data_IF_196605831101
#
_entry.id   IF_196605831101
#
_cell.length_a   1.000
_cell.length_b   1.000
_cell.length_c   1.000
_cell.angle_alpha   90.00
_cell.angle_beta   90.00
_cell.angle_gamma   90.00
#
_symmetry.space_group_name_H-M   'P 1'
#
loop_
_entity.id
_entity.type
_entity.pdbx_description
1 polymer ?
#
# COMPACT_ATOMS: atom_id res chain seq x y z
N UNK A 1 -11.16 -16.44 -30.99
CA UNK A 1 -11.23 -16.78 -29.03
C UNK A 1 -11.95 -17.88 -28.55
N UNK A 2 -12.84 -16.97 -28.69
CA UNK A 2 -14.55 -17.69 -27.23
C UNK A 2 -14.37 -19.20 -27.17
N UNK A 3 -14.41 -19.67 -28.21
CA UNK A 3 -14.43 -21.47 -28.19
C UNK A 3 -13.50 -22.01 -27.23
N UNK A 4 -11.92 -21.40 -27.37
CA UNK A 4 -11.40 -22.01 -26.88
C UNK A 4 -11.48 -22.00 -25.31
N UNK A 5 -12.26 -20.68 -24.45
CA UNK A 5 -12.34 -20.99 -22.85
C UNK A 5 -14.03 -20.86 -22.74
N UNK A 6 -14.47 -21.20 -24.20
CA UNK A 6 -15.96 -21.41 -23.47
C UNK A 6 -16.34 -22.44 -22.41
N UNK A 7 -15.45 -23.52 -21.72
CA UNK A 7 -15.62 -23.70 -20.26
C UNK A 7 -15.30 -22.82 -19.40
N UNK A 8 -14.52 -22.19 -19.25
CA UNK A 8 -13.91 -20.54 -18.30
C UNK A 8 -15.35 -19.91 -17.89
N UNK A 9 -15.69 -19.39 -19.33
CA UNK A 9 -17.00 -18.33 -19.84
C UNK A 9 -18.41 -19.24 -19.12
N UNK A 10 -18.55 -20.19 -19.68
CA UNK A 10 -19.59 -21.30 -19.03
C UNK A 10 -19.72 -21.11 -17.42
N UNK A 11 -18.50 -21.78 -16.75
CA UNK A 11 -18.07 -21.59 -15.74
C UNK A 11 -18.52 -20.22 -14.80
N UNK A 12 -17.88 -19.28 -15.11
CA UNK A 12 -18.08 -17.62 -14.87
C UNK A 12 -19.61 -17.54 -14.50
N UNK A 13 -20.26 -17.58 -16.00
CA UNK A 13 -21.82 -17.47 -15.97
C UNK A 13 -22.58 -18.51 -15.25
N UNK A 14 -22.45 -19.71 -14.72
CA UNK A 14 -23.15 -20.18 -13.96
C UNK A 14 -22.88 -19.92 -12.28
N UNK A 15 -21.49 -19.55 -12.25
CA UNK A 15 -21.08 -18.81 -10.61
C UNK A 15 -21.60 -17.54 -10.65
N UNK A 16 -21.49 -16.21 -11.48
CA UNK A 16 -22.28 -14.92 -11.91
C UNK A 16 -23.76 -14.97 -10.33
N UNK A 17 -24.64 -15.99 -10.88
CA UNK A 17 -25.62 -15.18 -9.99
C UNK A 17 -25.57 -15.84 -8.78
N UNK A 18 -25.00 -16.96 -8.49
CA UNK A 18 -24.87 -17.80 -6.93
C UNK A 18 -23.79 -16.84 -6.13
N UNK A 19 -23.13 -15.88 -6.88
CA UNK A 19 -21.91 -14.89 -6.18
C UNK A 19 -23.05 -13.72 -6.27
N UNK A 20 -23.79 -13.13 -7.01
CA UNK A 20 -24.65 -11.86 -6.27
C UNK A 20 -26.06 -12.73 -5.00
N UNK A 21 -26.09 -13.59 -4.87
CA UNK A 21 -27.24 -14.28 -4.14
C UNK A 21 -26.47 -14.05 -3.05
N UNK A 22 -24.97 -14.81 -2.89
CA UNK A 22 -24.16 -14.92 -1.40
C UNK A 22 -24.11 -13.43 -1.07
N UNK A 23 -23.93 -12.41 -2.01
CA UNK A 23 -23.39 -10.92 -1.76
C UNK A 23 -25.24 -10.42 -1.37
N UNK A 24 -25.85 -10.62 -1.46
CA UNK A 24 -27.63 -10.29 -1.33
C UNK A 24 -27.52 -10.28 0.18
N UNK A 25 -26.96 -11.87 0.97
CA UNK A 25 -27.40 -12.19 1.68
C UNK A 25 -26.28 -11.35 3.35
N UNK A 26 -25.54 -10.47 2.88
CA UNK A 26 -24.64 -9.54 3.50
C UNK A 26 -25.24 -8.04 3.18
N UNK A 27 -25.93 -7.68 2.79
CA UNK A 27 -26.53 -6.52 1.98
C UNK A 27 -27.85 -6.31 2.96
N UNK A 28 -29.11 -7.68 2.70
CA UNK A 28 -30.71 -7.75 3.01
C UNK A 28 -30.55 -8.00 4.57
N UNK A 29 -29.68 -7.96 5.40
CA UNK A 29 -30.25 -7.69 6.76
C UNK A 29 -30.40 -6.35 7.70
N UNK A 30 -29.66 -5.24 6.81
CA UNK A 30 -29.45 -4.36 7.39
C UNK A 30 -29.85 -3.05 6.24
N UNK A 31 -30.78 -3.01 5.72
CA UNK A 31 -31.45 -1.90 4.92
C UNK A 31 -30.93 -0.55 4.98
N UNK A 32 -30.23 -0.35 3.92
CA UNK A 32 -29.05 1.10 4.63
C UNK A 32 -27.82 1.07 5.41
N UNK A 33 -27.73 0.19 5.90
CA UNK A 33 -26.01 -0.32 6.42
C UNK A 33 -25.29 -1.41 5.82
N UNK A 34 -24.04 -1.77 5.86
CA UNK A 34 -23.50 -2.94 6.11
C UNK A 34 -22.19 -3.22 7.45
N UNK A 35 -23.19 -4.22 7.75
CA UNK A 35 -22.28 -4.92 8.66
C UNK A 35 -20.97 -6.22 8.37
N UNK A 36 -20.25 -4.74 8.24
CA UNK A 36 -18.34 -5.69 7.76
C UNK A 36 -17.87 -5.71 9.10
N UNK A 37 -17.78 -7.01 9.18
CA UNK A 37 -16.74 -7.34 10.69
C UNK A 37 -15.39 -6.60 10.53
N UNK A 38 -14.90 -6.17 11.08
CA UNK A 38 -13.31 -5.92 10.92
C UNK A 38 -12.93 -6.84 11.13
N UNK A 39 -12.17 -8.03 10.72
CA UNK A 39 -11.35 -8.91 11.24
C UNK A 39 -10.22 -9.64 10.10
N UNK A 40 -9.12 -8.13 10.31
CA UNK A 40 -8.43 -8.17 9.15
C UNK A 40 -7.38 -9.91 9.58
N UNK A 41 -6.87 -9.98 8.92
CA UNK A 41 -6.44 -11.69 8.41
C UNK A 41 -4.98 -11.28 8.35
N UNK A 42 -4.65 -10.59 8.99
CA UNK A 42 -3.01 -10.43 8.99
C UNK A 42 -1.91 -11.09 8.92
N UNK A 43 -1.34 -11.57 7.79
CA UNK A 43 -0.55 -12.61 7.41
C UNK A 43 -1.25 -14.04 7.67
N UNK A 44 -2.66 -14.37 7.73
CA UNK A 44 -3.31 -15.44 7.91
C UNK A 44 -4.43 -15.83 7.13
N UNK A 45 -4.01 -16.94 6.13
CA UNK A 45 -2.75 -17.63 5.79
C UNK A 45 -1.98 -17.08 5.46
N UNK A 46 -0.28 -17.45 5.96
CA UNK A 46 0.71 -16.28 5.54
C UNK A 46 1.21 -16.18 3.99
N UNK A 47 1.54 -14.83 3.82
CA UNK A 47 1.83 -14.43 2.00
C UNK A 47 2.77 -15.94 1.87
N UNK A 48 2.47 -16.06 0.49
CA UNK A 48 3.56 -17.07 -0.33
C UNK A 48 4.50 -15.65 -0.95
N UNK A 49 5.87 -15.99 -0.46
CA UNK A 49 7.31 -15.56 -0.82
C UNK A 49 7.54 -16.16 -1.92
N UNK A 50 7.69 -17.49 -1.72
CA UNK A 50 8.77 -17.78 -3.00
C UNK A 50 7.89 -18.09 -4.12
N UNK A 51 9.01 -17.97 -5.16
CA UNK A 51 9.25 -17.11 -6.47
C UNK A 51 8.67 -15.58 -6.82
N UNK A 52 8.45 -14.67 -5.61
CA UNK A 52 8.49 -13.46 -5.79
C UNK A 52 9.95 -12.89 -5.82
N UNK A 53 9.75 -12.00 -5.92
CA UNK A 53 11.41 -10.93 -6.09
C UNK A 53 11.89 -11.03 -4.81
N UNK A 54 12.75 -11.15 -4.73
CA UNK A 54 13.69 -10.75 -2.68
C UNK A 54 13.54 -9.65 -2.13
N UNK A 55 13.35 -9.62 -0.69
CA UNK A 55 13.32 -8.18 -0.17
C UNK A 55 14.02 -7.52 -0.49
N UNK A 56 15.45 -7.74 -1.11
CA UNK A 56 16.28 -6.67 -1.24
C UNK A 56 15.68 -5.76 -2.48
N UNK A 57 15.03 -5.93 -3.28
CA UNK A 57 14.63 -5.65 -4.82
C UNK A 57 12.92 -5.26 -4.75
N UNK A 58 12.15 -5.12 -3.15
CA UNK A 58 11.38 -4.60 -3.14
C UNK A 58 11.10 -2.96 -3.50
N UNK A 59 10.34 -2.39 -3.76
CA UNK A 59 10.40 -1.27 -3.48
C UNK A 59 9.82 -0.37 -2.39
N UNK A 60 10.25 0.77 -2.33
CA UNK A 60 9.88 1.95 -1.25
C UNK A 60 8.03 1.78 -1.95
N UNK A 61 7.02 1.58 -1.18
CA UNK A 61 5.32 2.43 -1.03
C UNK A 61 5.92 3.93 -1.67
N UNK A 62 6.30 4.38 -1.16
CA UNK A 62 6.34 5.89 -1.45
C UNK A 62 7.06 6.28 -3.03
N UNK A 63 7.76 5.46 -3.40
CA UNK A 63 8.18 5.13 -4.83
C UNK A 63 7.54 4.82 -6.21
N UNK A 64 6.37 6.07 -6.59
CA UNK A 64 5.52 6.04 -7.19
C UNK A 64 5.73 6.04 -9.17
N UNK A 65 7.06 5.99 -9.45
CA UNK A 65 7.65 5.98 -10.31
C UNK A 65 7.09 4.31 -11.40
N UNK A 66 7.12 4.87 -12.92
CA UNK A 66 6.79 3.50 -13.44
C UNK A 66 7.84 2.93 -13.61
N UNK A 67 7.63 1.26 -13.63
CA UNK A 67 8.33 0.63 -14.21
C UNK A 67 8.02 -1.05 -14.70
N UNK A 68 8.95 -1.63 -15.57
CA UNK A 68 8.16 -2.61 -16.11
C UNK A 68 8.24 -3.95 -14.87
N UNK A 69 6.80 -4.61 -15.30
CA UNK A 69 6.60 -5.31 -14.32
C UNK A 69 7.41 -6.77 -14.34
N UNK A 70 7.78 -6.83 -13.35
CA UNK A 70 8.59 -8.51 -13.11
C UNK A 70 7.76 -9.96 -13.61
N UNK A 71 8.69 -10.15 -14.72
CA UNK A 71 7.72 -11.68 -15.31
C UNK A 71 8.20 -12.99 -14.77
N UNK A 72 7.46 -13.87 -14.46
CA UNK A 72 7.27 -15.00 -14.05
C UNK A 72 7.21 -15.47 -12.34
N UNK A 73 6.54 -13.97 -11.72
CA UNK A 73 6.43 -13.79 -10.59
C UNK A 73 4.82 -14.71 -10.00
N UNK A 74 5.35 -15.87 -9.61
CA UNK A 74 4.06 -16.06 -8.55
C UNK A 74 4.64 -17.36 -7.73
N UNK A 75 3.89 -18.11 -6.68
CA UNK A 75 4.01 -19.10 -5.83
C UNK A 75 4.37 -20.44 -6.36
N UNK A 76 5.92 -20.60 -6.00
CA UNK A 76 6.31 -21.57 -6.96
C UNK A 76 6.88 -23.01 -5.78
N UNK A 77 6.22 -23.01 -4.54
CA UNK A 77 6.14 -24.12 -4.26
C UNK A 77 5.04 -25.23 -4.46
N UNK A 78 4.65 -26.43 -4.15
CA UNK A 78 4.52 -27.98 -4.16
C UNK A 78 2.87 -27.24 -4.77
N UNK A 79 2.14 -27.80 -5.37
CA UNK A 79 0.78 -27.45 -5.77
C UNK A 79 0.00 -28.21 -4.94
N UNK A 80 0.05 -28.79 -4.02
CA UNK A 80 -0.72 -29.59 -2.85
C UNK A 80 -0.63 -28.86 -1.77
N UNK A 81 0.37 -28.24 -1.28
CA UNK A 81 0.63 -26.92 -0.40
C UNK A 81 -0.87 -26.29 -0.27
N UNK A 82 -0.89 -26.33 0.93
CA UNK A 82 -2.66 -25.52 1.53
C UNK A 82 -2.56 -23.92 1.29
N UNK A 83 -1.10 -23.43 0.94
CA UNK A 83 -0.72 -22.06 1.19
C UNK A 83 -1.25 -21.14 -0.26
N UNK A 84 -2.04 -20.48 -0.69
CA UNK A 84 -1.96 -19.43 -1.93
C UNK A 84 -2.74 -20.41 -2.94
N UNK A 85 -3.75 -21.23 -2.39
CA UNK A 85 -4.41 -22.28 -2.86
C UNK A 85 -5.09 -21.43 -4.39
N UNK A 86 -5.26 -19.76 -4.23
CA UNK A 86 -5.79 -19.25 -5.29
C UNK A 86 -4.76 -18.20 -5.90
N UNK A 87 -3.92 -18.89 -7.12
CA UNK A 87 -3.08 -17.97 -7.29
C UNK A 87 -2.69 -19.01 -8.97
N UNK A 88 -1.91 -18.22 -9.30
CA UNK A 88 -1.22 -18.51 -10.90
C UNK A 88 -0.89 -20.20 -10.77
N UNK A 89 -0.20 -20.61 -9.97
CA UNK A 89 0.38 -21.99 -9.38
C UNK A 89 -0.61 -22.85 -10.39
N UNK A 90 -1.64 -23.08 -9.38
CA UNK A 90 -3.14 -24.06 -10.03
C UNK A 90 -4.00 -23.48 -10.63
N UNK A 91 -4.08 -23.07 -11.80
CA UNK A 91 -4.72 -22.41 -12.72
C UNK A 91 -5.00 -23.54 -14.00
N UNK A 92 -6.01 -24.07 -14.35
CA UNK A 92 -6.33 -25.16 -15.16
C UNK A 92 -5.92 -24.91 -16.10
N UNK A 93 -5.09 -25.63 -16.63
CA UNK A 93 -4.74 -25.75 -18.42
C UNK A 93 -5.94 -25.81 -19.57
N UNK A 94 -6.03 -24.65 -20.19
CA UNK A 94 -7.22 -25.01 -21.20
C UNK A 94 -7.08 -26.14 -22.19
N UNK A 95 -6.34 -26.48 -22.67
CA UNK A 95 -6.12 -27.11 -23.50
C UNK A 95 -5.10 -28.54 -23.22
N UNK A 96 -5.13 -28.59 -22.13
CA UNK A 96 -4.55 -29.84 -21.25
C UNK A 96 -5.60 -30.40 -20.50
N UNK A 97 -6.40 -31.20 -20.72
CA UNK A 97 -7.43 -31.71 -19.12
C UNK A 97 -6.09 -32.33 -17.84
N UNK A 98 -6.51 -32.07 -17.03
CA UNK A 98 -6.26 -31.85 -15.99
C UNK A 98 -4.84 -31.64 -15.28
N UNK A 99 -4.21 -30.85 -16.07
CA UNK A 99 -2.71 -30.42 -16.03
C UNK A 99 -3.29 -28.61 -15.64
N UNK A 100 -2.56 -28.31 -14.63
CA UNK A 100 -2.86 -27.03 -13.85
C UNK A 100 -1.09 -26.35 -14.01
N UNK A 101 -1.03 -25.11 -14.44
CA UNK A 101 0.36 -24.42 -14.68
C UNK A 101 -0.26 -22.86 -14.54
N UNK A 102 1.15 -21.58 -14.57
CA UNK A 102 0.91 -20.56 -14.31
C UNK A 102 0.80 -19.94 -15.55
N UNK A 103 1.45 -20.21 -16.35
CA UNK A 103 1.80 -19.90 -17.62
C UNK A 103 1.16 -20.47 -18.73
N UNK A 104 1.01 -20.02 -19.74
CA UNK A 104 0.07 -20.56 -21.21
C UNK A 104 1.20 -21.62 -21.98
N UNK A 105 2.71 -21.13 -21.50
CA UNK A 105 3.78 -21.84 -21.81
C UNK A 105 4.48 -23.37 -20.96
N UNK A 106 4.13 -23.08 -19.61
CA UNK A 106 4.35 -23.84 -18.95
C UNK A 106 3.33 -25.12 -18.96
N UNK A 107 1.48 -24.60 -19.65
CA UNK A 107 0.49 -25.63 -19.87
C UNK A 107 0.96 -26.58 -21.44
N UNK A 108 1.48 -25.67 -22.06
CA UNK A 108 2.28 -26.20 -22.86
C UNK A 108 3.66 -27.25 -23.23
N UNK A 109 4.35 -26.98 -22.41
CA UNK A 109 5.07 -27.82 -21.91
C UNK A 109 5.43 -29.45 -21.62
N UNK A 110 6.13 -30.51 -21.89
CA UNK A 110 5.63 -31.85 -20.91
C UNK A 110 6.44 -31.90 -19.95
N UNK A 111 7.29 -30.90 -19.69
CA UNK A 111 8.17 -31.31 -18.70
C UNK A 111 7.55 -30.49 -17.02
N UNK A 112 7.38 -32.21 -16.24
CA UNK A 112 6.89 -31.75 -14.88
C UNK A 112 6.98 -30.30 -14.04
N UNK A 113 6.08 -30.22 -13.26
CA UNK A 113 6.30 -28.78 -12.68
C UNK A 113 7.21 -29.33 -11.49
N UNK A 114 7.91 -28.31 -11.47
CA UNK A 114 9.75 -28.64 -10.15
C UNK A 114 9.01 -26.96 -9.20
N UNK A 115 8.90 -27.85 -8.31
CA UNK A 115 8.80 -26.46 -6.95
C UNK A 115 10.33 -25.77 -6.68
N UNK A 116 9.61 -24.69 -6.70
CA UNK A 116 11.47 -23.59 -6.12
C UNK A 116 11.84 -23.80 -4.58
N UNK A 117 10.47 -24.36 -3.74
CA UNK A 117 10.90 -24.37 -2.22
C UNK A 117 9.70 -24.60 -1.60
N UNK A 118 9.63 -23.86 0.25
CA UNK A 118 8.93 -24.05 0.99
C UNK A 118 8.37 -23.03 0.88
N UNK A 119 7.20 -22.45 2.07
CA UNK A 119 6.52 -20.86 2.20
C UNK A 119 6.22 -21.20 3.64
N UNK A 120 7.42 -20.17 5.02
CA UNK A 120 7.89 -19.27 4.48
C UNK A 120 9.53 -20.02 3.78
N UNK A 121 10.26 -20.14 2.92
CA UNK A 121 11.44 -20.25 3.11
C UNK A 121 12.70 -19.94 3.87
N UNK A 122 13.31 -20.88 4.91
CA UNK A 122 14.21 -20.69 5.72
C UNK A 122 15.39 -20.95 4.96
N UNK A 123 16.18 -19.50 4.05
CA UNK A 123 17.56 -20.19 3.16
C UNK A 123 17.40 -20.32 2.22
N UNK A 124 18.03 -21.03 1.64
CA UNK A 124 18.35 -21.47 0.10
C UNK A 124 17.24 -22.26 -0.42
N UNK A 125 16.59 -21.60 -1.50
CA UNK A 125 15.58 -22.25 -1.66
C UNK A 125 15.24 -23.81 -2.30
N UNK A 126 16.29 -24.62 -2.38
CA UNK A 126 16.32 -25.82 -2.62
C UNK A 126 16.28 -26.60 -0.85
N UNK A 127 16.05 -25.86 0.21
CA UNK A 127 15.36 -26.63 1.34
C UNK A 127 14.14 -26.28 1.33
N UNK A 128 13.56 -28.04 1.27
CA UNK A 128 12.00 -28.21 1.59
C UNK A 128 12.25 -29.00 2.45
N UNK A 129 11.81 -28.32 3.85
CA UNK A 129 12.00 -28.30 5.37
C UNK A 129 10.19 -29.11 5.69
N UNK A 130 10.33 -30.05 6.24
CA UNK A 130 9.07 -30.55 7.21
C UNK A 130 8.30 -29.52 8.14
N UNK A 131 8.03 -28.83 7.78
CA UNK A 131 7.40 -27.98 9.27
C UNK A 131 6.01 -28.18 9.72
N UNK A 132 5.13 -28.58 10.91
CA UNK A 132 4.15 -29.18 11.30
C UNK A 132 2.98 -27.99 10.84
N UNK A 133 3.46 -26.73 11.51
CA UNK A 133 2.54 -25.37 11.16
C UNK A 133 3.33 -24.15 10.41
N UNK A 134 2.70 -23.53 10.15
CA UNK A 134 3.07 -21.95 9.77
C UNK A 134 4.01 -21.12 11.30
N UNK A 135 5.24 -21.50 10.67
CA UNK A 135 5.90 -20.95 12.25
C UNK A 135 6.38 -21.40 13.14
N UNK A 136 5.82 -22.99 13.02
CA UNK A 136 6.57 -24.28 14.04
C UNK A 136 8.28 -24.16 13.65
N UNK A 137 8.80 -24.80 14.75
CA UNK A 137 10.25 -25.45 14.81
C UNK A 137 9.80 -26.84 14.05
N UNK A 138 10.55 -26.80 12.44
CA UNK A 138 10.69 -27.86 11.43
C UNK A 138 11.31 -29.02 12.43
N UNK A 139 11.16 -30.26 11.94
CA UNK A 139 12.11 -31.36 11.82
C UNK A 139 13.08 -31.68 11.91
N UNK A 140 13.80 -30.71 11.39
CA UNK A 140 15.49 -30.19 11.10
C UNK A 140 15.69 -28.52 11.88
N UNK A 141 16.62 -28.59 12.63
CA UNK A 141 17.41 -27.33 12.85
C UNK A 141 17.23 -26.06 12.11
N UNK A 142 16.82 -25.13 11.51
CA UNK A 142 17.20 -23.75 10.94
C UNK A 142 18.80 -24.10 11.15
N UNK A 143 19.27 -23.76 10.10
CA UNK A 143 20.93 -23.75 9.85
C UNK A 143 21.23 -22.20 10.36
N UNK A 144 21.14 -21.61 11.70
CA UNK A 144 21.70 -20.04 11.52
C UNK A 144 22.83 -19.48 11.13
N UNK A 145 22.95 -18.25 10.03
CA UNK A 145 23.94 -18.38 9.53
C UNK A 145 24.15 -18.81 8.11
N UNK A 146 23.43 -19.91 7.60
CA UNK A 146 23.56 -20.39 6.61
C UNK A 146 22.59 -19.94 5.73
N UNK A 147 21.24 -19.32 6.41
CA UNK A 147 19.97 -19.19 5.51
C UNK A 147 19.84 -17.31 6.06
N UNK A 148 19.26 -16.71 4.46
CA UNK A 148 18.91 -14.93 4.40
C UNK A 148 17.81 -15.16 5.51
N UNK A 149 17.54 -14.46 6.28
CA UNK A 149 16.17 -13.50 6.99
C UNK A 149 15.17 -13.38 6.64
N UNK A 150 13.76 -14.25 6.83
CA UNK A 150 12.14 -13.88 6.57
C UNK A 150 12.79 -12.27 5.94
N UNK A 151 12.03 -11.63 4.57
CA UNK A 151 11.88 -10.79 4.05
C UNK A 151 12.02 -9.71 5.15
N UNK A 152 12.32 -8.62 5.51
CA UNK A 152 12.30 -7.49 6.70
C UNK A 152 11.65 -6.54 5.24
N UNK A 153 10.40 -5.78 5.66
CA UNK A 153 9.96 -4.62 4.60
C UNK A 153 10.90 -3.73 4.95
N UNK A 154 11.86 -3.69 6.03
CA UNK A 154 13.15 -2.34 5.81
C UNK A 154 14.12 -3.47 4.73
N UNK A 155 14.12 -2.99 3.96
CA UNK A 155 15.62 -3.36 3.10
C UNK A 155 16.61 -2.03 2.93
N UNK A 156 16.57 -1.53 4.18
CA UNK A 156 17.53 0.05 3.75
C UNK A 156 16.89 1.09 2.72
N UNK A 157 15.63 0.75 2.01
CA UNK A 157 14.69 1.86 0.60
C UNK A 157 13.64 1.85 1.72
N UNK A 158 13.30 1.51 2.64
CA UNK A 158 11.97 1.59 3.28
C UNK A 158 12.11 1.93 4.81
N UNK A 159 11.57 3.29 5.15
CA UNK A 159 11.52 4.31 4.32
C UNK A 159 11.79 4.83 3.31
N UNK A 160 11.63 4.82 2.25
CA UNK A 160 12.24 5.59 1.09
C UNK A 160 13.43 7.01 1.36
N UNK A 161 14.73 7.34 1.47
CA UNK A 161 15.60 8.35 1.36
C UNK A 161 14.71 9.45 0.75
N UNK A 162 14.74 10.82 1.59
CA UNK A 162 14.45 11.85 1.28
C UNK A 162 14.74 12.67 -0.24
N UNK A 163 16.01 12.19 -0.53
CA UNK A 163 16.09 12.42 -2.12
C UNK A 163 15.36 11.27 -3.16
N UNK A 164 14.39 10.53 -2.68
CA UNK A 164 14.22 9.47 -3.50
C UNK A 164 12.55 9.64 -3.33
N UNK A 165 11.90 10.46 -2.36
CA UNK A 165 10.51 10.96 -2.45
C UNK A 165 10.02 12.05 -3.34
N UNK A 166 8.73 12.35 -3.76
CA UNK A 166 8.63 13.57 -4.72
C UNK A 166 8.75 14.47 -3.72
N UNK A 167 9.46 15.23 -3.86
CA UNK A 167 9.81 17.06 -3.13
C UNK A 167 8.10 17.30 -2.34
N UNK A 168 7.98 17.78 -1.30
CA UNK A 168 6.99 18.18 -0.89
C UNK A 168 6.40 19.84 -1.94
N UNK A 169 5.43 19.71 -2.34
CA UNK A 169 5.06 20.83 -2.77
C UNK A 169 5.53 22.17 -1.93
N UNK A 170 6.09 22.81 -2.83
CA UNK A 170 6.86 24.46 -2.21
C UNK A 170 5.85 25.33 -1.09
N UNK A 171 5.52 25.32 0.37
CA UNK A 171 4.83 25.68 1.12
C UNK A 171 4.31 26.67 0.26
N UNK A 172 3.23 26.69 -0.06
CA UNK A 172 1.80 27.60 -0.24
C UNK A 172 1.17 28.44 0.74
N UNK A 173 2.10 29.22 1.21
CA UNK A 173 1.33 30.03 1.76
C UNK A 173 -0.25 31.03 1.07
N UNK A 174 -1.05 30.54 1.91
CA UNK A 174 -2.43 31.30 1.53
C UNK A 174 -2.31 33.00 1.48
N UNK A 175 -2.91 33.58 0.89
CA UNK A 175 -2.42 35.29 0.31
C UNK A 175 -3.62 35.38 2.13
N UNK A 176 -2.97 36.50 2.90
CA UNK A 176 -3.15 36.57 4.22
C UNK A 176 -4.31 37.56 4.36
N UNK A 177 -5.32 37.01 4.59
CA UNK A 177 -7.17 37.24 4.71
C UNK A 177 -6.73 37.79 6.65
N UNK A 178 -8.05 37.99 6.58
CA UNK A 178 -9.06 38.16 8.40
C UNK A 178 -9.13 36.88 8.50
N UNK A 179 -8.85 36.67 9.99
CA UNK A 179 -9.51 35.49 10.10
C UNK A 179 -11.13 35.09 10.53
N UNK A 180 -11.99 34.09 10.11
CA UNK A 180 -13.08 33.97 9.98
C UNK A 180 -13.43 34.64 7.97
N UNK A 181 -12.75 34.57 7.63
CA UNK A 181 -13.09 35.29 5.75
C UNK A 181 -12.36 34.33 4.92
N UNK A 182 -13.50 34.21 3.59
CA UNK A 182 -12.78 32.90 2.84
C UNK A 182 -14.13 31.57 2.70
N UNK A 183 -14.08 31.08 1.86
CA UNK A 183 -14.86 29.61 2.01
C UNK A 183 -13.78 28.50 1.46
N UNK A 184 -14.47 27.17 2.63
CA UNK A 184 -13.61 26.52 2.16
C UNK A 184 -14.73 25.27 1.73
N UNK A 185 -14.72 25.01 0.39
CA UNK A 185 -15.74 23.67 -0.18
C UNK A 185 -14.45 22.45 -0.24
N UNK A 186 -15.20 20.98 0.81
CA UNK A 186 -14.85 20.36 0.11
C UNK A 186 -15.86 18.98 -0.29
N UNK A 187 -15.45 18.53 -1.65
CA UNK A 187 -16.29 17.49 -2.51
C UNK A 187 -16.35 16.10 -1.62
N UNK A 188 -16.14 15.72 -0.61
CA UNK A 188 -16.19 14.65 0.35
C UNK A 188 -15.64 13.70 -0.07
N UNK A 189 -14.70 13.42 -1.30
CA UNK A 189 -14.36 12.07 -1.36
C UNK A 189 -12.86 11.91 -1.20
N UNK A 190 -13.03 10.94 -0.27
CA UNK A 190 -11.28 10.94 -0.27
C UNK A 190 -10.16 10.25 -1.46
N UNK A 191 -8.41 10.83 -1.89
CA UNK A 191 -7.78 11.72 -0.70
C UNK A 191 -9.18 13.00 -0.87
N UNK A 192 -9.33 13.64 0.59
CA UNK A 192 -10.78 15.17 0.83
C UNK A 192 -9.53 16.33 0.09
N UNK A 193 -10.20 16.89 -0.89
CA UNK A 193 -9.36 17.98 -1.92
C UNK A 193 -9.95 19.31 -1.32
N UNK A 194 -10.08 19.42 0.09
CA UNK A 194 -10.67 20.71 0.22
C UNK A 194 -10.05 21.57 -0.97
N UNK A 195 -10.94 22.46 -0.81
CA UNK A 195 -10.66 24.12 -1.80
C UNK A 195 -11.03 25.23 -1.14
N UNK A 196 -9.93 25.81 -0.58
CA UNK A 196 -10.06 27.11 0.04
C UNK A 196 -10.16 28.40 -1.24
N UNK A 197 -11.09 28.75 -0.77
CA UNK A 197 -11.35 30.64 -1.96
C UNK A 197 -11.41 31.28 -0.91
N UNK A 198 -9.75 32.38 -1.25
CA UNK A 198 -9.88 33.46 -0.64
C UNK A 198 -11.12 34.56 -0.96
N UNK A 199 -11.15 35.44 0.50
CA UNK A 199 -11.93 36.67 0.30
C UNK A 199 -11.39 37.71 -0.67
N UNK A 200 -11.94 38.53 -1.61
CA UNK A 200 -11.14 39.54 -2.13
C UNK A 200 -11.09 40.63 -1.07
N UNK A 201 -10.23 41.12 -0.67
CA UNK A 201 -9.88 42.43 0.08
C UNK A 201 -8.80 42.91 0.20
N UNK A 202 -8.45 44.07 0.87
CA UNK A 202 -6.77 44.55 1.41
C UNK A 202 -6.09 43.29 1.85
N UNK A 203 -4.84 42.50 1.79
CA UNK A 203 -4.34 41.76 2.11
C UNK A 203 -3.70 42.35 3.23
N UNK A 204 -3.43 41.71 4.32
CA UNK A 204 -2.45 42.19 5.12
C UNK A 204 -0.49 41.62 4.13
N UNK A 205 0.03 43.06 5.03
CA UNK A 205 1.57 43.00 4.50
C UNK A 205 2.49 43.25 5.32
N UNK A 206 3.34 42.23 5.00
CA UNK A 206 4.36 41.87 6.20
C UNK A 206 5.48 42.55 5.31
N UNK A 207 6.72 43.95 5.63
CA UNK A 207 8.13 44.24 5.47
C UNK A 207 8.87 43.21 6.43
N UNK A 208 9.74 42.24 5.67
CA UNK A 208 10.53 41.82 6.03
C UNK A 208 12.27 43.24 6.66
N UNK A 209 11.95 43.95 6.17
CA UNK A 209 12.96 44.89 5.97
C UNK A 209 12.83 45.89 7.53
N UNK A 210 11.59 45.95 7.40
CA UNK A 210 10.99 47.30 8.68
C UNK A 210 10.27 46.15 9.56
N UNK A 211 9.92 44.99 9.76
CA UNK A 211 9.54 44.28 10.96
C UNK A 211 8.19 44.75 10.84
N UNK A 212 7.55 45.68 9.98
CA UNK A 212 6.22 45.97 10.50
C UNK A 212 4.84 45.19 9.46
N UNK A 213 4.10 45.12 9.99
CA UNK A 213 2.86 44.13 9.72
C UNK A 213 1.57 45.12 9.72
N UNK A 214 1.02 45.37 8.19
CA UNK A 214 0.10 46.10 7.86
C UNK A 214 -1.44 45.45 8.17
N UNK A 215 -1.70 45.36 8.51
CA UNK A 215 -3.42 44.43 8.47
C UNK A 215 -4.21 45.09 7.60
N UNK A 216 -5.26 44.56 7.16
CA UNK A 216 -6.37 44.31 6.18
C UNK A 216 -7.03 45.90 6.46
N UNK A 217 -7.13 46.22 7.87
CA UNK A 217 -8.16 47.53 8.49
C UNK A 217 -6.72 48.73 8.27
N UNK A 218 -5.54 48.45 7.74
CA UNK A 218 -5.00 49.39 7.89
C UNK A 218 -3.67 49.70 9.31
N UNK A 219 -4.32 49.05 10.27
CA UNK A 219 -3.44 48.85 11.19
C UNK A 219 -2.62 48.80 11.35
N UNK A 220 -1.17 49.25 11.68
CA UNK A 220 0.38 48.98 11.44
C UNK A 220 0.89 47.98 12.81
N UNK A 221 1.59 47.14 12.78
CA UNK A 221 2.21 46.47 13.90
C UNK A 221 3.54 46.29 13.82
N UNK A 222 4.24 46.22 14.95
CA UNK A 222 5.83 45.99 14.75
C UNK A 222 6.20 44.80 15.57
N UNK A 223 6.67 43.62 14.55
CA UNK A 223 6.93 42.10 14.52
C UNK A 223 8.00 42.70 14.96
N UNK A 224 8.62 42.32 16.08
CA UNK A 224 9.91 42.11 16.70
C UNK A 224 10.27 41.09 16.70
N UNK A 225 11.70 40.64 16.58
CA UNK A 225 12.12 38.68 15.94
C UNK A 225 12.20 39.03 17.97
N UNK A 226 11.67 37.37 18.14
CA UNK A 226 12.14 36.61 19.42
C UNK A 226 13.57 36.74 19.71
N UNK A 227 14.05 36.87 20.50
CA UNK A 227 15.51 36.30 20.95
C UNK A 227 16.14 35.65 21.41
N UNK A 228 14.92 35.07 22.35
CA UNK A 228 15.18 34.11 23.06
C UNK A 228 14.30 32.56 22.40
N UNK A 229 15.28 31.68 21.91
CA UNK A 229 15.58 30.08 21.15
C UNK A 229 15.38 29.55 22.26
N UNK A 230 14.93 29.22 23.73
CA UNK A 230 15.14 28.08 24.76
C UNK A 230 13.57 27.58 24.54
N UNK A 231 13.13 26.21 25.92
CA UNK A 231 12.34 25.65 25.74
C UNK A 231 11.16 26.42 26.14
N UNK A 232 11.40 28.38 26.86
CA UNK A 232 9.86 29.04 26.86
C UNK A 232 9.92 29.73 26.01
N UNK A 233 10.23 30.05 24.79
CA UNK A 233 10.71 31.16 23.84
C UNK A 233 9.38 30.80 23.07
N UNK A 234 8.57 29.84 22.98
CA UNK A 234 7.04 29.89 22.48
C UNK A 234 6.10 30.31 23.49
N UNK A 235 6.09 30.56 24.52
CA UNK A 235 5.37 31.72 25.32
C UNK A 235 5.36 32.95 24.86
N UNK A 236 6.94 34.06 24.64
CA UNK A 236 7.20 35.31 24.46
C UNK A 236 6.09 35.19 22.87
N UNK A 237 6.30 34.09 22.29
CA UNK A 237 5.19 34.49 20.86
C UNK A 237 3.65 34.13 20.98
N UNK A 238 3.21 33.85 22.20
CA UNK A 238 1.76 34.02 22.48
C UNK A 238 1.33 35.06 23.76
N UNK A 239 1.86 35.94 23.81
CA UNK A 239 1.96 37.02 24.96
C UNK A 239 1.81 37.89 23.82
N UNK A 240 0.92 39.08 24.56
CA UNK A 240 0.52 40.03 23.87
C UNK A 240 1.77 40.97 24.14
N UNK A 241 2.34 41.52 22.81
CA UNK A 241 3.30 42.74 22.55
C UNK A 241 2.72 43.87 23.46
N UNK A 242 3.61 43.76 24.67
CA UNK A 242 3.59 45.19 25.44
C UNK A 242 3.80 46.20 24.90
#
# INVERSE_FOLDING_TARGET
MLKRYHAGVEQLLVFLPQGAAIAQTVLTPTPGAAQLPLAPAINYPPPCLTGFLPASEWRSPADTSPRPLPSGTYCKIPQDAQLQVRGARNIPCVDVPGKRAATPKECRSKDPYVPLGTNPWFGDPNQILTCPAPGARCDQPVKPGLVIPAPSINTGLNPAPADQVQGTPPPVSDPLQRPGSGTVQCNGQQPNPCVYTPTSGPSAVYSPASGELVGPDGVKYAVANSSTTGDDGWKEMLAPAS
#
